data_IF_635725396872
#
_entry.id   IF_635725396872
#
_cell.length_a   1.000
_cell.length_b   1.000
_cell.length_c   1.000
_cell.angle_alpha   90.00
_cell.angle_beta   90.00
_cell.angle_gamma   90.00
#
_symmetry.space_group_name_H-M   'P 1'
#
loop_
_entity.id
_entity.type
_entity.pdbx_description
1 polymer ?
#
# COMPACT_ATOMS: atom_id res chain seq x y z
N UNK A 1 -6.20 6.73 -3.69
CA UNK A 1 -6.54 5.54 -4.41
C UNK A 1 -7.07 6.51 -5.43
N UNK A 2 -7.61 7.99 -5.41
CA UNK A 2 -8.24 8.45 -6.60
C UNK A 2 -7.30 8.47 -7.80
N UNK A 3 -6.18 8.95 -7.56
CA UNK A 3 -5.33 8.88 -8.66
C UNK A 3 -4.70 7.76 -9.39
N UNK A 4 -4.61 6.97 -8.26
CA UNK A 4 -3.95 5.57 -8.89
C UNK A 4 -4.81 4.96 -9.41
N UNK A 5 -6.21 4.96 -9.69
CA UNK A 5 -7.27 4.46 -10.51
C UNK A 5 -6.95 5.27 -11.72
N UNK A 6 -7.23 7.25 -11.62
CA UNK A 6 -6.96 7.58 -12.58
C UNK A 6 -5.92 6.94 -14.19
N UNK A 7 -4.80 7.43 -13.05
CA UNK A 7 -3.18 6.67 -13.71
C UNK A 7 -3.57 4.91 -14.65
N UNK A 8 -4.36 4.34 -13.81
CA UNK A 8 -4.46 3.16 -14.12
C UNK A 8 -5.32 3.34 -15.24
N UNK A 9 -6.54 3.69 -15.37
CA UNK A 9 -7.13 4.29 -16.83
C UNK A 9 -6.41 4.65 -17.90
N UNK A 10 -6.03 5.67 -17.62
CA UNK A 10 -4.81 6.33 -18.43
C UNK A 10 -3.76 5.62 -19.31
N UNK A 11 -3.12 4.18 -18.53
CA UNK A 11 -2.22 3.48 -18.96
C UNK A 11 -3.31 2.26 -19.75
N UNK A 12 -4.37 1.90 -19.05
CA UNK A 12 -4.33 0.98 -19.80
C UNK A 12 -5.49 0.94 -21.28
N UNK A 13 -5.76 2.30 -21.46
CA UNK A 13 -5.56 2.19 -22.98
C UNK A 13 -4.69 2.71 -23.70
N UNK A 14 -3.54 2.18 -23.17
CA UNK A 14 -2.15 1.83 -24.02
C UNK A 14 -2.17 0.60 -24.56
N UNK A 15 -2.85 -0.49 -23.47
CA UNK A 15 -3.08 -1.70 -23.37
C UNK A 15 -4.07 -2.25 -24.12
N UNK A 16 -4.78 -1.84 -25.27
CA UNK A 16 -6.32 -2.27 -25.60
C UNK A 16 -6.50 -4.02 -25.87
N UNK A 17 -5.75 -4.32 -25.24
CA UNK A 17 -5.85 -5.91 -25.75
C UNK A 17 -6.02 -6.81 -23.99
N UNK A 18 -5.64 -6.09 -22.78
CA UNK A 18 -5.39 -6.38 -21.89
C UNK A 18 -6.67 -5.89 -21.23
N UNK A 19 -7.80 -7.05 -20.83
CA UNK A 19 -8.64 -6.92 -20.34
C UNK A 19 -8.58 -6.03 -18.89
N UNK A 20 -9.58 -4.53 -18.54
CA UNK A 20 -9.12 -4.37 -17.16
C UNK A 20 -10.38 -3.90 -16.69
N UNK A 21 -10.40 -3.96 -15.24
CA UNK A 21 -11.37 -3.98 -14.04
C UNK A 21 -11.20 -3.23 -13.64
N UNK A 22 -11.76 -2.79 -11.82
CA UNK A 22 -11.38 -2.09 -10.95
C UNK A 22 -12.21 -2.54 -9.76
N UNK A 23 -11.57 -2.47 -8.50
CA UNK A 23 -12.49 -2.81 -7.11
C UNK A 23 -12.43 -2.11 -6.32
N UNK A 24 -13.34 -1.82 -5.77
CA UNK A 24 -12.82 -1.44 -4.25
C UNK A 24 -12.30 -2.15 -3.17
N UNK A 25 -11.22 -1.52 -2.23
CA UNK A 25 -10.29 -2.66 -1.81
C UNK A 25 -11.29 -3.70 -1.14
N UNK A 26 -11.64 -3.34 -0.50
CA UNK A 26 -13.44 -4.37 0.47
C UNK A 26 -13.94 -5.68 -0.41
N UNK A 27 -14.66 -5.05 -1.54
CA UNK A 27 -15.40 -6.32 -2.21
C UNK A 27 -13.60 -7.09 -3.36
N UNK A 28 -12.74 -6.55 -3.69
CA UNK A 28 -11.89 -6.89 -4.39
C UNK A 28 -11.44 -8.28 -2.79
N UNK A 29 -10.57 -7.87 -1.56
CA UNK A 29 -10.29 -8.48 -0.73
C UNK A 29 -11.38 -9.40 -0.60
N UNK A 30 -12.58 -9.55 -0.45
CA UNK A 30 -14.01 -10.51 -0.09
C UNK A 30 -13.50 -11.57 -1.01
N UNK A 31 -13.61 -10.98 -2.66
CA UNK A 31 -13.78 -11.70 -3.99
C UNK A 31 -12.15 -12.55 -4.05
N UNK A 32 -11.15 -12.11 -3.42
CA UNK A 32 -9.79 -12.93 -3.42
C UNK A 32 -9.63 -13.97 -2.46
N UNK A 33 -10.41 -13.73 -1.41
CA UNK A 33 -10.95 -15.06 -0.40
C UNK A 33 -11.77 -15.70 -0.96
N UNK A 34 -12.83 -15.63 -1.21
CA UNK A 34 -14.12 -16.47 -2.36
C UNK A 34 -13.48 -17.16 -3.27
N UNK A 35 -13.00 -16.05 -4.30
CA UNK A 35 -13.38 -16.99 -5.50
C UNK A 35 -11.85 -16.53 -6.10
N UNK A 36 -10.79 -16.55 -5.95
CA UNK A 36 -9.15 -15.97 -6.34
C UNK A 36 -8.86 -16.66 -7.68
N UNK A 37 -9.58 -17.87 -8.20
CA UNK A 37 -9.44 -18.29 -9.53
C UNK A 37 -9.96 -17.64 -10.51
N UNK A 38 -10.69 -16.25 -10.54
CA UNK A 38 -11.04 -15.08 -11.08
C UNK A 38 -10.21 -14.19 -11.36
N UNK A 39 -8.79 -14.02 -11.25
CA UNK A 39 -8.04 -12.84 -10.68
C UNK A 39 -6.97 -13.74 -11.51
N UNK A 40 -6.35 -12.76 -12.72
CA UNK A 40 -5.07 -13.26 -13.27
C UNK A 40 -3.91 -12.33 -12.28
N UNK A 41 -4.03 -11.24 -12.85
CA UNK A 41 -3.27 -10.39 -12.10
C UNK A 41 -3.77 -8.59 -11.30
N UNK A 42 -3.27 -8.56 -10.17
CA UNK A 42 -4.08 -7.42 -8.99
C UNK A 42 -2.71 -5.99 -8.96
N UNK A 43 -3.07 -5.29 -9.50
CA UNK A 43 -2.25 -4.49 -9.22
C UNK A 43 -3.15 -3.14 -8.00
N UNK A 44 -2.20 -3.04 -7.12
CA UNK A 44 -2.84 -1.79 -5.70
C UNK A 44 -1.33 -1.02 -5.51
N UNK A 45 -2.24 -0.21 -4.74
CA UNK A 45 -1.38 0.87 -3.64
C UNK A 45 -0.53 -0.24 -2.65
N UNK A 46 0.72 0.48 -1.96
CA UNK A 46 1.70 -0.14 -1.49
C UNK A 46 0.91 -0.59 -0.56
N UNK A 47 0.30 -0.79 0.73
CA UNK A 47 -0.51 -0.87 1.60
C UNK A 47 -1.35 -2.03 1.68
N UNK A 48 -2.41 -1.69 0.36
CA UNK A 48 -3.11 -2.92 0.05
C UNK A 48 -2.54 -3.89 -0.63
N UNK A 49 -1.70 -4.33 -0.83
CA UNK A 49 -0.47 -4.91 -1.81
C UNK A 49 0.16 -5.95 -0.77
N UNK A 50 0.76 -5.18 0.45
CA UNK A 50 0.80 -5.96 1.03
C UNK A 50 -0.15 -7.28 2.59
N UNK A 51 -1.41 -6.07 2.68
CA UNK A 51 -1.74 -6.92 2.87
C UNK A 51 -2.81 -8.21 2.36
N UNK A 52 -2.82 -7.95 0.74
CA UNK A 52 -3.61 -9.07 0.26
C UNK A 52 -2.82 -10.02 -0.35
N UNK A 53 -1.26 -9.77 -0.74
CA UNK A 53 -0.55 -10.45 -1.32
C UNK A 53 -0.44 -11.76 -0.06
N UNK A 54 -0.18 -11.33 1.04
CA UNK A 54 -0.10 -12.07 2.68
C UNK A 54 -1.93 -13.18 2.60
N UNK A 55 -2.90 -12.58 2.31
CA UNK A 55 -3.67 -13.07 2.05
C UNK A 55 -3.61 -14.37 1.00
N UNK A 56 -3.40 -13.89 -0.66
CA UNK A 56 -3.41 -14.83 -1.71
C UNK A 56 -2.19 -15.94 -1.39
N UNK A 57 -1.16 -15.46 -0.66
CA UNK A 57 -0.47 -16.66 -0.08
C UNK A 57 -0.70 -17.85 0.70
N UNK A 58 -1.56 -17.11 1.80
CA UNK A 58 -2.29 -18.08 2.68
C UNK A 58 -3.35 -18.91 2.17
N UNK A 59 -4.52 -18.63 1.23
CA UNK A 59 -4.72 -19.68 0.73
C UNK A 59 -4.42 -20.31 -0.36
N UNK A 60 -3.26 -20.40 -0.68
CA UNK A 60 -2.34 -21.41 -1.24
C UNK A 60 -1.84 -22.59 -0.30
N UNK A 61 -1.67 -22.29 1.24
CA UNK A 61 -1.65 -23.07 2.47
C UNK A 61 -0.87 -22.16 3.32
N UNK A 62 0.21 -21.89 3.21
CA UNK A 62 1.16 -21.19 3.68
C UNK A 62 2.04 -20.03 3.26
N UNK A 63 2.00 -18.78 4.05
CA UNK A 63 2.86 -17.68 3.33
C UNK A 63 4.24 -18.46 3.33
N UNK A 64 4.43 -19.02 3.82
CA UNK A 64 6.07 -19.47 3.52
C UNK A 64 6.28 -20.05 2.17
N UNK A 65 5.12 -20.58 1.68
CA UNK A 65 5.54 -20.52 -0.40
C UNK A 65 5.67 -19.22 -0.91
N UNK A 66 5.50 -18.08 -0.76
CA UNK A 66 5.27 -17.00 -1.56
C UNK A 66 6.88 -16.58 -1.48
N UNK A 67 7.65 -16.20 -2.74
CA UNK A 67 8.56 -15.63 -2.88
C UNK A 67 8.02 -14.32 -3.95
N UNK A 68 9.29 -13.19 -3.64
CA UNK A 68 8.67 -11.63 -4.32
C UNK A 68 9.77 -11.28 -4.91
N UNK A 69 9.71 -10.32 -5.88
CA UNK A 69 10.56 -9.89 -6.77
C UNK A 69 10.49 -7.97 -6.90
N UNK A 70 11.40 -7.03 -6.14
CA UNK A 70 11.23 -5.27 -6.08
C UNK A 70 11.94 -5.56 -7.43
N UNK A 71 11.43 -4.89 -8.18
CA UNK A 71 12.50 -4.84 -9.67
C UNK A 71 12.13 -3.51 -9.77
N UNK A 72 13.43 -2.42 -10.26
CA UNK A 72 13.56 -1.35 -10.17
C UNK A 72 14.17 -1.09 -11.77
N UNK A 73 14.60 0.08 -11.98
CA UNK A 73 15.68 0.16 -13.18
C UNK A 73 16.96 -0.01 -13.31
N UNK A 74 17.66 0.48 -12.28
CA UNK A 74 19.04 -0.14 -12.03
C UNK A 74 19.13 -0.94 -11.27
N UNK A 75 18.18 -1.71 -10.43
CA UNK A 75 18.75 -2.61 -9.56
C UNK A 75 17.01 -3.55 -9.08
N UNK A 76 17.57 -4.95 -9.09
CA UNK A 76 16.31 -5.74 -8.80
C UNK A 76 16.37 -6.29 -7.23
N UNK A 77 15.72 -6.72 -6.34
CA UNK A 77 15.99 -7.87 -5.29
C UNK A 77 14.50 -8.81 -5.07
N UNK A 78 15.09 -10.01 -4.84
CA UNK A 78 14.34 -10.74 -4.69
C UNK A 78 14.40 -11.19 -2.99
N UNK A 79 13.62 -11.63 -2.79
CA UNK A 79 12.96 -12.00 -1.30
C UNK A 79 11.95 -13.46 -1.15
N UNK A 80 11.59 -13.29 0.59
CA UNK A 80 10.53 -14.02 0.69
C UNK A 80 9.69 -13.35 1.20
N UNK A 81 8.03 -13.36 0.92
CA UNK A 81 7.30 -11.97 1.47
C UNK A 81 7.03 -12.23 3.06
N UNK A 82 7.23 -13.31 3.47
CA UNK A 82 7.57 -13.64 5.09
C UNK A 82 8.91 -13.05 5.98
N UNK A 83 8.39 -12.46 7.29
CA UNK A 83 9.41 -11.89 7.89
C UNK A 83 10.36 -12.80 8.67
N UNK A 84 10.75 -12.17 9.30
CA UNK A 84 11.99 -13.29 10.46
C UNK A 84 11.60 -14.31 10.77
N UNK A 85 9.93 -14.15 11.63
CA UNK A 85 9.90 -15.12 12.56
C UNK A 85 10.53 -15.37 13.79
N UNK A 86 10.52 -14.65 14.77
CA UNK A 86 12.01 -14.46 15.65
C UNK A 86 11.92 -15.97 16.25
N UNK A 87 10.70 -16.45 16.65
CA UNK A 87 10.00 -17.64 17.60
C UNK A 87 10.69 -18.52 17.03
N UNK A 88 10.97 -18.84 15.80
CA UNK A 88 11.71 -20.18 15.21
C UNK A 88 12.62 -19.84 14.27
N UNK A 89 14.04 -19.45 14.80
CA UNK A 89 15.00 -18.81 14.49
C UNK A 89 16.25 -19.81 15.30
N UNK A 90 16.58 -20.71 14.26
CA UNK A 90 17.99 -21.37 15.01
C UNK A 90 16.78 -22.99 15.06
N UNK A 91 15.95 -23.40 14.95
CA UNK A 91 15.34 -24.60 15.33
C UNK A 91 15.32 -25.67 14.41
N UNK A 92 15.61 -25.44 13.25
CA UNK A 92 15.10 -26.08 11.91
C UNK A 92 14.00 -26.15 11.85
N UNK A 93 13.08 -25.22 12.17
CA UNK A 93 11.89 -25.83 11.67
C UNK A 93 11.25 -24.62 10.53
N UNK A 94 11.88 -23.64 9.95
CA UNK A 94 11.23 -22.74 8.97
C UNK A 94 11.46 -23.77 7.55
N UNK A 95 10.45 -22.74 6.86
CA UNK A 95 10.05 -22.95 5.36
C UNK A 95 10.81 -22.90 4.45
N UNK A 96 11.55 -22.92 3.83
CA UNK A 96 12.67 -22.42 2.95
C UNK A 96 11.99 -21.55 1.62
N UNK A 97 10.62 -22.65 1.12
CA UNK A 97 10.10 -22.44 -0.03
C UNK A 97 10.20 -21.51 -0.38
N UNK A 98 9.61 -20.22 0.60
CA UNK A 98 9.38 -18.90 -0.32
C UNK A 98 10.78 -18.33 -0.62
N UNK A 99 11.89 -18.40 0.21
CA UNK A 99 13.16 -17.58 -0.01
C UNK A 99 13.52 -18.48 -1.43
N UNK A 100 13.44 -19.61 -1.39
CA UNK A 100 13.70 -20.76 -2.68
C UNK A 100 12.81 -19.92 -3.97
N UNK A 101 11.54 -19.97 -3.74
CA UNK A 101 10.49 -19.11 -4.63
C UNK A 101 11.42 -17.68 -5.53
N UNK A 102 11.80 -16.80 -4.55
CA UNK A 102 12.74 -15.78 -4.89
C UNK A 102 13.60 -15.88 -5.39
N UNK A 103 14.70 -16.92 -5.29
CA UNK A 103 15.70 -17.24 -6.23
C UNK A 103 15.39 -17.61 -7.56
N UNK A 104 14.36 -18.59 -7.80
CA UNK A 104 13.79 -19.18 -8.73
C UNK A 104 13.32 -17.39 -9.70
N UNK A 105 12.83 -16.34 -8.96
CA UNK A 105 12.27 -15.53 -9.92
C UNK A 105 13.85 -14.66 -9.83
N UNK A 106 14.71 -14.60 -9.30
CA UNK A 106 15.88 -14.48 -9.25
C UNK A 106 16.74 -14.99 -11.26
N UNK A 107 16.60 -16.26 -11.27
CA UNK A 107 17.68 -16.97 -11.80
C UNK A 107 16.58 -16.73 -13.18
N UNK A 108 15.18 -16.18 -13.43
CA UNK A 108 14.65 -16.00 -14.61
C UNK A 108 14.85 -14.73 -15.20
N UNK A 109 15.39 -14.02 -13.96
CA UNK A 109 15.15 -12.60 -14.25
C UNK A 109 17.04 -12.12 -14.83
N UNK A 110 17.85 -13.22 -14.18
CA UNK A 110 19.22 -12.95 -14.77
C UNK A 110 19.71 -14.02 -16.10
N UNK A 111 18.19 -14.70 -16.69
CA UNK A 111 18.17 -15.02 -17.76
C UNK A 111 18.94 -16.91 -18.05
N UNK A 112 18.58 -17.34 -16.57
CA UNK A 112 18.86 -18.44 -16.56
C UNK A 112 17.49 -19.24 -16.25
N UNK A 113 16.45 -19.19 -17.06
CA UNK A 113 15.10 -19.95 -17.10
C UNK A 113 15.49 -21.78 -16.94
N UNK A 114 16.35 -22.05 -17.51
CA UNK A 114 16.66 -23.53 -17.61
C UNK A 114 16.66 -23.78 -16.14
N UNK A 115 17.56 -23.37 -15.62
CA UNK A 115 17.72 -23.52 -13.94
C UNK A 115 16.96 -23.28 -12.80
N UNK A 116 16.19 -22.19 -13.22
CA UNK A 116 14.77 -21.78 -12.54
C UNK A 116 14.24 -23.05 -12.53
N UNK A 117 13.78 -23.74 -13.83
CA UNK A 117 12.77 -24.48 -14.14
C UNK A 117 12.72 -26.20 -13.65
N UNK A 118 14.22 -26.07 -13.32
CA UNK A 118 15.02 -27.93 -12.61
C UNK A 118 14.80 -27.10 -11.55
N UNK A 119 14.92 -26.17 -10.23
CA UNK A 119 15.01 -26.35 -9.23
C UNK A 119 13.42 -25.92 -8.88
N UNK A 120 12.50 -25.20 -9.66
CA UNK A 120 10.90 -25.33 -9.29
C UNK A 120 10.36 -26.31 -9.22
N UNK A 121 10.64 -27.11 -10.35
CA UNK A 121 10.33 -28.25 -10.55
C UNK A 121 10.83 -29.64 -9.53
N UNK A 122 11.21 -29.85 -9.10
CA UNK A 122 11.79 -30.25 -8.38
C UNK A 122 11.53 -29.69 -6.88
N UNK A 123 11.05 -28.35 -6.67
CA UNK A 123 10.21 -27.96 -5.17
C UNK A 123 9.06 -28.62 -5.36
N UNK A 124 8.25 -28.54 -6.32
CA UNK A 124 6.78 -29.25 -6.61
C UNK A 124 6.86 -30.60 -6.43
N UNK A 125 7.99 -31.31 -6.88
CA UNK A 125 7.96 -32.75 -6.95
C UNK A 125 8.00 -33.17 -5.72
N UNK A 126 8.87 -32.05 -4.54
CA UNK A 126 9.35 -32.28 -3.46
C UNK A 126 7.57 -32.37 -2.62
N UNK A 127 6.58 -31.58 -2.95
CA UNK A 127 5.40 -31.08 -1.95
C UNK A 127 5.13 -32.40 -2.83
N UNK A 128 4.05 -32.61 -3.98
CA UNK A 128 3.96 -33.81 -4.33
C UNK A 128 3.80 -34.98 -3.89
N UNK A 129 5.37 -35.52 -3.53
CA UNK A 129 5.65 -36.63 -2.78
C UNK A 129 5.01 -36.39 -1.19
N UNK A 130 5.05 -35.81 -0.96
CA UNK A 130 4.07 -35.55 0.70
C UNK A 130 5.53 -34.83 1.54
N UNK A 131 6.33 -34.40 1.11
CA UNK A 131 7.51 -33.91 2.02
C UNK A 131 7.13 -32.50 2.42
N UNK A 132 6.89 -32.49 3.36
CA UNK A 132 6.02 -31.52 3.99
C UNK A 132 6.77 -30.53 5.28
N UNK A 133 7.27 -29.23 5.34
CA UNK A 133 7.14 -28.68 6.47
C UNK A 133 6.26 -28.43 7.62
N UNK A 134 6.86 -28.09 8.88
CA UNK A 134 5.29 -28.20 9.65
C UNK A 134 4.15 -27.00 9.34
N UNK A 135 4.21 -26.70 8.40
CA UNK A 135 3.46 -25.28 8.02
C UNK A 135 1.97 -25.84 6.75
N UNK A 136 2.83 -26.68 6.23
CA UNK A 136 2.03 -27.92 4.97
C UNK A 136 1.93 -29.03 5.69
N UNK A 137 2.17 -29.64 6.54
CA UNK A 137 2.07 -31.03 7.09
C UNK A 137 0.69 -30.96 7.77
N UNK A 138 -0.04 -31.75 6.80
CA UNK A 138 -1.17 -32.27 6.98
C UNK A 138 -1.22 -33.89 7.25
N UNK A 139 -2.01 -34.50 8.50
CA UNK A 139 -2.09 -35.83 8.34
C UNK A 139 -3.21 -36.25 7.66
N UNK A 140 -2.47 -37.60 6.94
CA UNK A 140 -3.19 -37.87 5.80
C UNK A 140 -3.24 -37.60 4.19
N UNK A 141 -2.48 -36.14 4.27
CA UNK A 141 -2.09 -36.06 2.77
C UNK A 141 -0.56 -35.81 2.44
N UNK A 142 0.31 -35.69 3.50
CA UNK A 142 1.46 -35.78 3.94
C UNK A 142 2.26 -37.00 3.96
N UNK A 143 3.20 -37.24 3.39
CA UNK A 143 4.14 -38.75 4.13
C UNK A 143 4.56 -38.21 4.96
N UNK A 144 5.58 -37.23 4.98
CA UNK A 144 6.60 -37.10 6.19
C UNK A 144 6.66 -35.33 6.53
N UNK A 145 6.83 -35.92 7.66
CA UNK A 145 7.16 -33.90 8.36
C UNK A 145 8.88 -34.06 7.97
N UNK A 146 9.18 -32.83 8.27
CA UNK A 146 10.66 -32.69 7.97
C UNK A 146 11.24 -31.12 8.15
N UNK A 147 12.36 -31.14 8.69
CA UNK A 147 12.97 -29.67 9.35
C UNK A 147 13.47 -28.81 8.04
N UNK A 148 14.11 -27.80 8.43
CA UNK A 148 14.50 -26.85 7.20
C UNK A 148 15.22 -27.89 6.28
N UNK A 149 16.34 -28.39 7.15
CA UNK A 149 17.86 -29.09 5.93
C UNK A 149 17.11 -29.95 5.60
N UNK A 150 16.68 -31.41 5.75
CA UNK A 150 15.83 -32.27 5.42
C UNK A 150 14.97 -31.82 4.31
N UNK A 151 14.03 -30.65 4.42
CA UNK A 151 13.61 -30.43 3.60
C UNK A 151 14.35 -29.64 1.89
N UNK A 152 15.32 -28.99 2.02
CA UNK A 152 16.34 -28.87 1.40
C UNK A 152 16.99 -29.73 0.77
N UNK A 153 17.58 -30.85 1.08
CA UNK A 153 18.01 -32.31 1.18
C UNK A 153 17.08 -32.73 0.02
N UNK A 154 15.67 -33.20 0.33
CA UNK A 154 14.86 -33.29 -0.33
C UNK A 154 14.19 -32.69 -1.92
N UNK A 155 14.73 -31.43 -1.62
CA UNK A 155 14.43 -30.63 -2.65
C UNK A 155 15.59 -31.14 -3.83
N UNK A 156 16.65 -30.66 -3.48
CA UNK A 156 17.85 -31.67 -3.95
C UNK A 156 18.26 -32.84 -4.84
N UNK A 157 17.70 -33.83 -3.85
CA UNK A 157 17.17 -35.28 -4.03
C UNK A 157 16.54 -35.64 -5.52
N UNK A 158 15.43 -34.36 -6.02
CA UNK A 158 14.63 -34.56 -6.80
C UNK A 158 14.81 -33.25 -7.97
N UNK A 159 16.13 -32.85 -8.29
CA UNK A 159 16.43 -31.79 -9.08
C UNK A 159 16.60 -32.91 -10.52
N UNK A 160 16.11 -32.07 -11.78
CA UNK A 160 15.76 -33.09 -12.86
C UNK A 160 14.82 -33.59 -13.01
N UNK A 161 13.70 -34.16 -11.67
CA UNK A 161 12.39 -34.65 -12.03
C UNK A 161 11.47 -33.64 -11.98
N UNK A 162 10.50 -34.18 -12.47
CA UNK A 162 8.85 -33.20 -12.66
C UNK A 162 7.75 -33.80 -11.96
N UNK A 163 6.61 -32.64 -11.27
CA UNK A 163 5.76 -33.21 -10.52
C UNK A 163 4.41 -33.88 -11.36
N UNK A 164 4.01 -35.48 -11.68
CA UNK A 164 2.95 -35.90 -11.72
C UNK A 164 1.84 -35.42 -11.73
N UNK A 165 1.31 -34.99 -10.53
CA UNK A 165 0.00 -34.41 -10.40
C UNK A 165 -0.25 -32.70 -10.34
N UNK A 166 1.06 -31.89 -9.76
CA UNK A 166 1.02 -30.66 -9.37
C UNK A 166 1.25 -30.32 -11.08
N UNK A 167 0.79 -29.07 -11.92
CA UNK A 167 1.59 -28.36 -12.87
C UNK A 167 2.97 -28.01 -13.00
N UNK A 168 3.59 -29.07 -13.96
CA UNK A 168 5.02 -28.66 -14.29
C UNK A 168 4.95 -27.48 -14.52
N UNK A 169 6.40 -26.30 -13.97
CA UNK A 169 6.79 -25.04 -14.77
C UNK A 169 7.29 -25.55 -15.82
N UNK A 170 7.18 -24.47 -16.77
CA UNK A 170 8.61 -24.34 -17.65
C UNK A 170 8.81 -22.70 -18.01
N UNK A 171 9.73 -22.37 -18.30
CA UNK A 171 9.97 -20.81 -17.90
C UNK A 171 10.41 -20.67 -19.80
N UNK A 172 10.29 -19.55 -20.38
CA UNK A 172 10.22 -18.84 -21.52
C UNK A 172 12.09 -19.14 -21.55
N UNK A 173 13.07 -19.28 -22.58
CA UNK A 173 14.08 -18.81 -23.01
C UNK A 173 14.21 -17.68 -23.21
N UNK A 174 12.92 -16.74 -24.36
CA UNK A 174 13.40 -15.47 -25.02
C UNK A 174 12.41 -14.00 -24.68
N UNK A 175 12.66 -14.53 -22.63
CA UNK A 175 12.54 -13.29 -21.92
C UNK A 175 13.79 -11.98 -21.89
N UNK A 176 14.84 -12.10 -23.27
CA UNK A 176 15.46 -11.13 -23.39
C UNK A 176 14.59 -9.44 -22.60
N UNK A 177 15.12 -9.26 -21.42
CA UNK A 177 15.66 -8.21 -21.22
C UNK A 177 14.58 -6.68 -22.16
N UNK A 178 13.85 -6.66 -22.60
CA UNK A 178 13.25 -5.64 -22.84
C UNK A 178 12.28 -4.59 -21.31
N UNK A 179 13.13 -4.25 -20.79
CA UNK A 179 11.98 -3.26 -19.58
C UNK A 179 11.77 -2.48 -20.40
N UNK A 180 10.67 -1.57 -20.19
CA UNK A 180 10.25 -0.63 -21.37
C UNK A 180 10.89 0.02 -20.47
N UNK A 181 11.50 1.33 -21.23
CA UNK A 181 11.99 2.17 -20.70
C UNK A 181 10.90 3.31 -20.59
N UNK A 182 11.21 3.99 -19.30
CA UNK A 182 10.03 4.49 -18.82
C UNK A 182 9.98 6.25 -18.83
N UNK A 183 9.15 6.02 -19.92
CA UNK A 183 8.82 7.84 -20.47
C UNK A 183 8.10 8.38 -19.40
N UNK A 184 8.90 9.24 -18.96
CA UNK A 184 8.35 9.87 -17.76
C UNK A 184 7.37 10.80 -18.58
N UNK A 185 6.39 11.13 -18.64
CA UNK A 185 5.00 12.06 -18.89
C UNK A 185 5.42 13.31 -18.49
N UNK A 186 6.13 14.50 -19.29
CA UNK A 186 6.09 15.95 -18.07
C UNK A 186 4.79 16.47 -18.25
N UNK A 187 3.59 16.62 -17.12
CA UNK A 187 2.11 17.36 -17.09
C UNK A 187 2.41 18.72 -17.42
N UNK A 188 1.63 19.23 -18.01
CA UNK A 188 1.70 21.19 -18.28
C UNK A 188 1.62 21.66 -16.72
N UNK A 189 2.31 22.93 -16.69
CA UNK A 189 1.80 23.34 -15.49
C UNK A 189 0.68 23.44 -15.62
N UNK A 190 0.26 23.86 -14.14
CA UNK A 190 -1.14 23.83 -13.96
C UNK A 190 -1.46 24.89 -12.85
N UNK A 191 -2.23 26.35 -13.14
CA UNK A 191 -2.00 27.23 -12.35
C UNK A 191 -2.76 26.93 -10.87
N UNK A 192 -1.57 27.20 -9.88
CA UNK A 192 -1.53 26.75 -8.56
C UNK A 192 -2.03 28.51 -8.00
N UNK A 193 -3.12 28.24 -6.94
CA UNK A 193 -3.37 29.76 -6.74
C UNK A 193 -3.83 28.57 -4.65
N UNK A 194 -3.60 29.92 -3.59
CA UNK A 194 -3.18 29.80 -2.63
C UNK A 194 -4.84 30.26 -2.12
N UNK A 195 -5.46 29.83 -1.52
CA UNK A 195 -7.09 30.28 -1.06
C UNK A 195 -7.46 30.02 0.53
N UNK A 196 -6.45 29.89 0.82
CA UNK A 196 -6.62 29.34 2.46
C UNK A 196 -5.81 28.70 3.52
N UNK A 197 -5.77 27.91 4.47
CA UNK A 197 -5.08 27.21 5.25
C UNK A 197 -5.86 26.54 6.51
N UNK A 198 -5.30 25.55 6.70
CA UNK A 198 -5.93 24.64 8.33
C UNK A 198 -4.72 24.60 8.99
N UNK A 199 -4.75 25.28 10.05
CA UNK A 199 -4.00 24.97 11.02
C UNK A 199 -4.05 23.85 12.25
N UNK A 200 -3.38 23.30 12.86
CA UNK A 200 -3.47 22.60 13.47
C UNK A 200 -2.85 22.32 14.91
N UNK A 201 -4.06 22.34 15.56
CA UNK A 201 -3.63 22.99 17.61
C UNK A 201 -3.35 21.61 18.12
N UNK A 202 -2.75 21.66 19.18
CA UNK A 202 -2.81 20.45 20.38
C UNK A 202 -3.08 21.60 21.46
N UNK A 203 -4.54 21.28 22.14
CA UNK A 203 -5.59 22.39 22.76
C UNK A 203 -6.37 21.24 23.46
N UNK A 204 -6.40 21.44 24.69
CA UNK A 204 -6.73 20.63 26.13
C UNK A 204 -7.83 21.89 26.73
N UNK A 205 -7.74 22.53 26.50
CA UNK A 205 -8.43 23.95 27.46
C UNK A 205 -9.80 24.20 27.47
N UNK A 206 -10.70 23.47 26.88
CA UNK A 206 -12.25 23.46 26.69
C UNK A 206 -13.19 22.86 25.64
N UNK A 207 -14.00 22.84 25.29
CA UNK A 207 -14.76 22.34 24.17
C UNK A 207 -14.44 22.56 22.70
N UNK A 208 -14.82 22.36 21.62
CA UNK A 208 -15.23 22.65 19.98
C UNK A 208 -15.66 23.59 20.07
N UNK A 209 -16.64 24.13 21.20
CA UNK A 209 -17.20 25.76 20.99
C UNK A 209 -16.47 26.39 21.37
N UNK A 210 -15.63 26.73 22.38
CA UNK A 210 -15.27 27.41 23.03
C UNK A 210 -13.72 27.49 22.29
N UNK A 211 -12.98 26.54 21.35
CA UNK A 211 -12.03 26.49 20.66
C UNK A 211 -12.68 27.58 19.47
N UNK A 212 -13.93 26.87 18.60
CA UNK A 212 -14.28 27.89 17.84
C UNK A 212 -14.91 29.42 17.41
N UNK A 213 -15.13 29.88 18.77
CA UNK A 213 -15.46 31.14 19.33
C UNK A 213 -14.04 31.43 19.16
N UNK A 214 -13.11 31.27 19.82
CA UNK A 214 -11.98 31.69 20.09
C UNK A 214 -11.27 32.46 18.39
N UNK A 215 -11.73 31.29 17.57
CA UNK A 215 -11.02 31.49 16.33
C UNK A 215 -11.75 32.23 15.32
N UNK A 216 -12.81 32.20 15.30
CA UNK A 216 -13.79 33.08 14.98
C UNK A 216 -13.20 35.13 14.95
N UNK A 217 -12.79 35.44 16.43
CA UNK A 217 -12.35 36.46 16.39
C UNK A 217 -10.72 36.19 15.87
N UNK A 218 -9.97 35.12 15.64
CA UNK A 218 -9.03 35.33 14.69
C UNK A 218 -8.74 35.68 13.63
N UNK A 219 -10.12 35.97 12.95
CA UNK A 219 -9.76 36.33 11.23
C UNK A 219 -9.27 37.81 10.92
N UNK A 220 -8.63 37.38 9.89
CA UNK A 220 -8.04 39.01 9.52
C UNK A 220 -9.23 39.11 8.41
N UNK A 221 -8.52 40.54 7.32
CA UNK A 221 -8.80 41.14 6.22
C UNK A 221 -8.95 39.63 4.66
N UNK A 222 -7.87 39.22 5.35
CA UNK A 222 -7.05 38.07 4.00
C UNK A 222 -8.32 36.73 4.46
N UNK A 223 -8.38 36.21 5.53
CA UNK A 223 -8.35 34.68 5.74
C UNK A 223 -9.41 35.07 6.98
N UNK A 224 -10.66 34.74 6.56
CA UNK A 224 -11.94 34.40 7.52
C UNK A 224 -12.03 32.59 7.65
N UNK A 225 -12.50 32.77 9.36
CA UNK A 225 -12.22 31.47 9.61
C UNK A 225 -14.04 30.80 9.51
N UNK A 226 -13.38 28.96 9.13
CA UNK A 226 -14.67 28.75 8.69
C UNK A 226 -15.29 27.72 9.42
N UNK A 227 -14.48 26.96 9.92
CA UNK A 227 -14.37 25.74 10.21
C UNK A 227 -13.34 25.02 11.81
N UNK A 228 -13.40 24.04 12.83
CA UNK A 228 -13.05 23.06 12.97
C UNK A 228 -13.35 21.74 13.09
N UNK A 229 -12.59 21.23 12.63
CA UNK A 229 -12.67 19.29 12.71
C UNK A 229 -11.91 18.71 13.83
N UNK A 230 -12.32 17.95 13.90
CA UNK A 230 -11.45 16.90 14.85
C UNK A 230 -11.41 15.90 14.07
N UNK A 231 -10.38 14.88 14.20
CA UNK A 231 -10.23 13.51 13.44
C UNK A 231 -11.05 13.23 11.81
N UNK A 232 -10.95 14.44 11.40
CA UNK A 232 -11.52 14.92 10.16
C UNK A 232 -12.85 15.14 9.89
N UNK A 233 -14.05 15.12 11.05
CA UNK A 233 -15.16 15.45 11.27
C UNK A 233 -15.48 16.78 11.50
N UNK A 234 -16.08 17.24 10.80
CA UNK A 234 -16.64 19.14 11.03
C UNK A 234 -17.18 19.15 12.87
N UNK A 235 -16.89 19.89 13.88
CA UNK A 235 -17.16 19.86 15.44
C UNK A 235 -17.84 21.39 15.60
N UNK A 236 -16.89 22.03 14.58
CA UNK A 236 -17.53 23.79 14.92
C UNK A 236 -17.74 24.40 13.49
N UNK A 237 -18.70 25.07 13.04
CA UNK A 237 -20.35 25.07 14.03
C UNK A 237 -21.09 23.95 13.49
N UNK A 238 -22.06 24.16 14.54
CA UNK A 238 -23.59 22.89 14.88
C UNK A 238 -22.26 21.43 14.90
N UNK A 239 -21.83 21.50 16.17
CA UNK A 239 -21.28 20.34 16.41
C UNK A 239 -22.31 19.01 16.65
N UNK A 240 -22.41 17.71 16.41
CA UNK A 240 -22.93 16.46 16.88
C UNK A 240 -22.88 16.47 18.48
N UNK A 241 -23.85 16.65 19.12
CA UNK A 241 -24.01 16.57 20.61
C UNK A 241 -23.28 15.38 20.79
N UNK A 242 -22.91 14.13 20.77
CA UNK A 242 -21.95 13.02 20.99
C UNK A 242 -20.84 12.52 20.38
N UNK A 243 -20.11 13.97 19.71
CA UNK A 243 -18.64 13.52 19.42
C UNK A 243 -17.48 13.77 20.29
N UNK A 244 -16.75 12.70 20.61
CA UNK A 244 -15.67 12.95 21.06
C UNK A 244 -14.66 13.35 20.35
N UNK A 245 -13.72 14.25 20.82
CA UNK A 245 -12.99 15.06 20.12
C UNK A 245 -11.79 14.77 20.66
N UNK A 246 -10.42 14.43 20.33
CA UNK A 246 -9.10 14.58 21.02
C UNK A 246 -8.58 16.12 21.10
N UNK A 247 -7.62 16.31 21.56
CA UNK A 247 -6.52 17.09 21.43
C UNK A 247 -5.83 17.69 20.53
N UNK A 248 -5.96 16.98 18.97
CA UNK A 248 -5.77 17.37 18.06
C UNK A 248 -7.12 17.92 17.24
N UNK A 249 -6.54 19.53 17.14
CA UNK A 249 -7.87 20.07 15.99
C UNK A 249 -7.14 20.54 14.88
N UNK A 250 -7.84 20.66 14.31
CA UNK A 250 -7.53 21.39 12.33
C UNK A 250 -8.67 22.42 12.35
N UNK A 251 -8.29 23.72 11.90
CA UNK A 251 -9.10 24.72 12.27
C UNK A 251 -8.76 25.17 10.83
N UNK A 252 -9.55 25.56 10.18
CA UNK A 252 -9.64 25.65 8.87
C UNK A 252 -10.03 27.39 8.62
N UNK A 253 -9.14 28.27 7.65
CA UNK A 253 -9.53 29.59 7.23
C UNK A 253 -9.28 29.69 5.83
N UNK A 254 -10.31 30.45 5.28
CA UNK A 254 -10.23 30.53 3.78
C UNK A 254 -9.88 32.01 3.22
N UNK A 255 -9.46 32.05 2.20
CA UNK A 255 -9.48 33.52 1.52
C UNK A 255 -11.01 34.35 1.60
N UNK A 256 -11.01 35.43 2.00
CA UNK A 256 -12.07 36.12 2.46
C UNK A 256 -12.45 36.93 1.36
N UNK A 257 -11.28 36.92 -0.01
CA UNK A 257 -11.37 37.16 -1.24
C UNK A 257 -10.55 36.79 -2.20
N UNK A 258 -10.93 35.58 -3.07
CA UNK A 258 -10.26 35.42 -4.43
C UNK A 258 -9.04 34.45 -3.40
N UNK A 259 -7.64 34.99 -3.73
CA UNK A 259 -6.24 34.48 -2.84
C UNK A 259 -5.25 35.10 -1.73
N UNK A 260 -4.90 34.45 -1.38
CA UNK A 260 -4.02 35.28 -0.62
C UNK A 260 -2.32 34.76 -1.06
N UNK A 261 -1.98 35.78 0.60
CA UNK A 261 0.15 35.25 0.30
C UNK A 261 0.76 34.66 1.35
N UNK A 262 1.65 34.09 1.53
CA UNK A 262 2.26 34.04 2.81
C UNK A 262 2.77 34.67 3.70
N UNK A 263 2.26 36.22 3.55
CA UNK A 263 2.12 37.23 4.28
C UNK A 263 0.88 37.33 5.29
N UNK A 264 0.33 36.96 4.67
CA UNK A 264 -1.27 36.61 5.33
C UNK A 264 -1.57 35.42 6.31
N UNK A 265 -0.54 34.26 5.88
CA UNK A 265 -0.66 33.17 6.34
C UNK A 265 0.21 33.81 7.81
N UNK A 266 1.12 34.26 7.62
CA UNK A 266 2.07 34.68 8.85
C UNK A 266 1.42 35.58 10.01
N UNK A 267 0.88 36.44 9.27
CA UNK A 267 -0.27 37.32 10.18
C UNK A 267 -1.10 36.72 10.91
N UNK A 268 -1.98 35.40 10.76
CA UNK A 268 -2.66 34.60 10.98
C UNK A 268 -2.04 34.29 12.19
N UNK A 269 -0.79 33.47 11.73
CA UNK A 269 0.00 32.47 12.92
C UNK A 269 0.48 33.34 13.77
N UNK A 270 0.48 34.97 13.80
CA UNK A 270 0.84 35.39 14.53
C UNK A 270 -0.30 35.69 15.53
N UNK A 271 -1.65 36.25 15.32
CA UNK A 271 -2.82 35.84 15.87
C UNK A 271 -2.83 34.81 17.00
N UNK A 272 -2.70 33.75 16.47
CA UNK A 272 -2.33 32.26 16.79
C UNK A 272 -1.69 32.17 18.24
N UNK A 273 -0.42 33.35 17.87
CA UNK A 273 0.58 32.97 18.92
C UNK A 273 0.33 33.74 20.03
N UNK A 274 -0.46 34.94 19.27
CA UNK A 274 -0.54 36.40 20.90
C UNK A 274 -1.79 35.42 21.19
N UNK A 275 -2.63 34.90 20.84
CA UNK A 275 -4.13 34.06 21.65
C UNK A 275 -3.25 32.73 22.72
N UNK A 276 -2.00 32.77 22.56
CA UNK A 276 -1.63 31.24 23.31
C UNK A 276 -2.53 30.21 22.96
N UNK A 277 -2.50 30.26 21.30
CA UNK A 277 -3.22 28.70 21.04
C UNK A 277 -1.36 27.73 19.86
N UNK A 278 -0.95 26.81 20.81
CA UNK A 278 -0.28 25.99 19.96
C UNK A 278 -0.32 25.28 18.84
N UNK A 279 0.19 26.24 17.96
CA UNK A 279 -0.25 25.25 16.22
C UNK A 279 1.02 24.40 16.09
N UNK A 280 0.86 23.11 15.89
CA UNK A 280 1.84 22.01 15.83
C UNK A 280 2.22 21.50 14.24
N UNK A 281 0.97 22.21 12.86
CA UNK A 281 1.28 21.78 12.05
C UNK A 281 0.12 23.02 11.07
N UNK A 282 0.72 23.05 9.86
CA UNK A 282 -0.19 23.59 8.84
C UNK A 282 -0.36 23.38 7.71
N UNK A 283 -1.40 23.13 6.84
CA UNK A 283 -1.38 22.72 5.65
C UNK A 283 -2.23 24.15 4.66
N UNK A 284 -1.51 24.32 3.68
CA UNK A 284 -1.69 25.53 2.46
C UNK A 284 -3.15 24.68 1.76
N UNK A 285 -4.38 25.15 1.58
CA UNK A 285 -4.81 25.38 0.92
C UNK A 285 -5.23 25.57 -0.15
N UNK A 286 -4.88 24.87 -1.52
CA UNK A 286 -4.45 25.38 -2.97
C UNK A 286 -5.66 25.09 -3.87
N UNK A 287 -6.07 25.82 -5.15
CA UNK A 287 -6.22 25.10 -5.82
C UNK A 287 -5.46 25.01 -7.54
N UNK A 288 -5.50 24.08 -7.87
CA UNK A 288 -4.97 23.72 -9.20
C UNK A 288 -5.91 23.43 -10.68
N UNK A 289 -5.88 24.98 -11.35
CA UNK A 289 -6.95 25.70 -12.41
C UNK A 289 -8.05 25.20 -11.82
N UNK A 290 -8.70 25.95 -10.76
CA UNK A 290 -9.69 26.08 -10.22
C UNK A 290 -10.26 24.60 -9.25
N UNK A 291 -9.41 23.99 -9.60
CA UNK A 291 -9.85 22.72 -8.72
C UNK A 291 -9.20 22.54 -7.40
N UNK A 292 -10.13 22.31 -6.47
CA UNK A 292 -9.50 21.82 -5.26
C UNK A 292 -8.44 21.17 -5.23
N UNK A 293 -7.48 21.21 -4.68
CA UNK A 293 -6.34 20.05 -3.78
C UNK A 293 -6.27 19.49 -2.62
N UNK A 294 -7.72 19.57 -1.79
CA UNK A 294 -7.66 19.78 -0.61
C UNK A 294 -9.35 19.05 -0.73
N UNK A 295 -9.22 18.11 0.28
CA UNK A 295 -10.89 17.74 0.90
C UNK A 295 -11.42 18.57 1.97
N UNK A 296 -12.77 18.15 1.94
CA UNK A 296 -13.70 18.71 2.60
C UNK A 296 -13.67 17.76 4.03
N UNK A 297 -14.51 18.32 5.26
CA UNK A 297 -14.26 17.86 6.74
C UNK A 297 -15.36 17.04 6.73
N UNK A 298 -15.27 16.09 7.39
CA UNK A 298 -16.99 15.35 6.76
C UNK A 298 -17.96 15.84 7.63
N UNK A 299 -19.23 16.47 7.48
CA UNK A 299 -20.38 17.06 7.39
C UNK A 299 -20.25 18.76 6.99
N UNK A 300 -19.15 19.34 6.47
CA UNK A 300 -18.93 20.56 5.77
C UNK A 300 -20.15 20.90 4.62
#
# INVERSE_FOLDING_TARGET
DGLFHKIFDEVAAEYPNIENEHWIVDIGAAKLADTPENFDVIVMPNLYGDILSDVAAQITGSVGLAGSANIGENYAMFEAIHGSAPRRAGQNLANPSGLLLGAVLMLVHIGQPDVAEKVHNALLKTLEDGVHTYDLYKEGTSTRKVGTSEFADAVIERLGQRPEKLKAVTYNTQVAQTQPKQTWKTLPPRKKELVGIDVFLDWKAGTAQDLGQTLEGLSTDALTFKLVSSRGIKVYPDAFKEMFCADHWSCRFMAANGTITHGDVIALLGKFQDAGLDFIKTEHLCTFDGERGYTLAQGE
#
